data_IF_125566177994
#
_entry.id   IF_125566177994
#
_cell.length_a   1.000
_cell.length_b   1.000
_cell.length_c   1.000
_cell.angle_alpha   90.00
_cell.angle_beta   90.00
_cell.angle_gamma   90.00
#
_symmetry.space_group_name_H-M   'P 1'
#
loop_
_entity.id
_entity.type
_entity.pdbx_description
1 polymer ?
#
# COMPACT_ATOMS: atom_id res chain seq x y z
N UNK A 1 35.85 -1.50 -24.04
CA UNK A 1 34.68 -0.89 -24.74
C UNK A 1 33.65 -1.20 -23.38
N UNK A 2 33.26 -0.52 -22.63
CA UNK A 2 32.38 0.24 -21.19
C UNK A 2 31.31 -0.66 -21.45
N UNK A 3 31.02 -1.55 -21.08
CA UNK A 3 29.74 -1.97 -20.66
C UNK A 3 29.03 -1.07 -19.52
N UNK A 4 28.24 -0.03 -20.08
CA UNK A 4 27.42 0.89 -19.34
C UNK A 4 26.07 -0.60 -18.99
N UNK A 5 26.32 -1.04 -17.77
CA UNK A 5 24.91 -1.36 -16.76
C UNK A 5 24.23 -0.05 -17.47
N UNK A 6 23.33 0.37 -18.37
CA UNK A 6 22.04 0.81 -17.94
C UNK A 6 21.14 0.47 -17.50
N UNK A 7 20.76 0.25 -16.48
CA UNK A 7 19.51 -0.07 -15.83
C UNK A 7 18.68 1.10 -15.66
N UNK A 8 18.65 2.18 -16.66
CA UNK A 8 18.05 3.50 -16.58
C UNK A 8 16.66 3.04 -17.11
N UNK A 9 15.54 3.03 -16.62
CA UNK A 9 14.54 2.92 -16.60
C UNK A 9 14.28 4.25 -18.15
N UNK A 10 13.62 4.04 -18.81
CA UNK A 10 13.91 4.98 -20.41
C UNK A 10 12.28 5.58 -20.21
N UNK A 11 11.98 7.17 -19.93
CA UNK A 11 11.26 7.68 -20.42
C UNK A 11 10.44 7.84 -21.95
N UNK A 12 10.10 6.88 -22.18
CA UNK A 12 9.81 6.69 -23.73
C UNK A 12 8.18 7.04 -24.14
N UNK A 13 7.55 7.45 -25.23
CA UNK A 13 6.37 7.44 -25.12
C UNK A 13 5.35 6.50 -25.20
N UNK A 14 5.96 5.39 -25.25
CA UNK A 14 5.61 3.68 -25.09
C UNK A 14 5.41 3.64 -23.67
N UNK A 15 5.82 4.45 -22.73
CA UNK A 15 5.95 4.30 -21.52
C UNK A 15 5.16 5.08 -20.91
N UNK A 16 4.88 6.28 -21.30
CA UNK A 16 4.26 7.32 -20.84
C UNK A 16 2.11 6.41 -21.02
N UNK A 17 2.13 6.35 -22.33
CA UNK A 17 1.11 5.65 -22.88
C UNK A 17 0.77 4.65 -21.51
N UNK A 18 1.57 3.73 -21.42
CA UNK A 18 1.23 2.57 -20.26
C UNK A 18 1.12 2.87 -18.89
N UNK A 19 2.14 3.69 -18.63
CA UNK A 19 1.63 4.68 -16.92
C UNK A 19 0.08 5.59 -17.27
N UNK A 20 -0.37 5.79 -18.68
CA UNK A 20 -1.93 6.83 -18.19
C UNK A 20 -2.79 5.64 -18.35
N UNK A 21 -2.99 4.40 -19.49
CA UNK A 21 -3.58 3.18 -18.96
C UNK A 21 -3.56 2.50 -18.02
N UNK A 22 -2.47 2.40 -16.92
CA UNK A 22 -2.04 2.29 -15.65
C UNK A 22 -3.08 2.94 -14.70
N UNK A 23 -2.52 3.87 -15.23
CA UNK A 23 -3.02 4.87 -13.70
C UNK A 23 -4.63 4.88 -14.73
N UNK A 24 -5.66 4.93 -15.53
CA UNK A 24 -7.20 5.08 -15.92
C UNK A 24 -7.75 3.69 -14.99
N UNK A 25 -7.47 2.53 -15.38
CA UNK A 25 -7.11 0.60 -14.88
C UNK A 25 -7.34 1.70 -13.19
N UNK A 26 -6.38 1.68 -12.83
CA UNK A 26 -6.26 2.32 -11.30
C UNK A 26 -7.20 3.19 -10.19
N UNK A 27 -7.57 4.04 -11.33
CA UNK A 27 -8.26 5.11 -10.93
C UNK A 27 -10.11 4.24 -10.75
N UNK A 28 -10.10 3.19 -11.50
CA UNK A 28 -11.64 2.95 -11.84
C UNK A 28 -12.59 3.38 -11.67
N UNK A 29 -13.89 3.92 -10.82
CA UNK A 29 -14.59 5.04 -11.28
C UNK A 29 -14.55 6.05 -10.16
N UNK A 30 -13.60 6.38 -9.33
CA UNK A 30 -13.09 7.51 -8.62
C UNK A 30 -12.74 8.94 -9.90
N UNK A 31 -13.34 9.81 -9.36
CA UNK A 31 -12.76 11.08 -10.28
C UNK A 31 -11.35 11.31 -10.11
N UNK A 32 -10.49 11.84 -10.99
CA UNK A 32 -9.32 12.18 -11.08
C UNK A 32 -8.88 12.86 -10.04
N UNK A 33 -9.98 13.96 -8.92
CA UNK A 33 -9.20 14.68 -8.33
C UNK A 33 -9.57 13.73 -6.98
N UNK A 34 -10.41 12.86 -6.93
CA UNK A 34 -10.33 11.95 -5.52
C UNK A 34 -8.98 10.96 -5.82
N UNK A 35 -8.73 10.18 -7.14
CA UNK A 35 -7.96 9.35 -7.17
C UNK A 35 -6.25 10.26 -7.28
N UNK A 36 -6.31 11.85 -7.30
CA UNK A 36 -5.30 12.44 -6.95
C UNK A 36 -4.83 12.46 -5.68
N UNK A 37 -6.27 12.68 -4.76
CA UNK A 37 -6.06 12.59 -3.06
C UNK A 37 -5.80 11.53 -2.57
N UNK A 38 -5.98 10.63 -3.19
CA UNK A 38 -5.60 9.06 -2.60
C UNK A 38 -4.12 8.54 -2.61
N UNK A 39 -3.65 9.21 -3.71
CA UNK A 39 -2.27 8.60 -4.58
C UNK A 39 -1.03 9.78 -3.22
N UNK A 40 -1.91 11.11 -2.61
CA UNK A 40 -1.53 11.60 -2.37
C UNK A 40 -0.25 12.73 -2.87
N UNK A 41 -0.92 12.92 -4.04
CA UNK A 41 -0.14 13.74 -5.39
C UNK A 41 -0.99 14.75 -6.08
N UNK A 42 -0.99 16.06 -6.56
CA UNK A 42 -1.62 17.08 -6.77
C UNK A 42 -2.07 16.51 -8.37
N UNK A 43 -2.90 16.97 -8.30
CA UNK A 43 -4.49 16.55 -9.49
C UNK A 43 -3.52 17.38 -10.82
N UNK A 44 -2.74 18.29 -11.04
CA UNK A 44 -2.15 18.71 -12.00
C UNK A 44 -1.22 17.79 -12.20
N UNK A 45 -0.21 17.01 -11.16
CA UNK A 45 0.67 16.16 -11.50
C UNK A 45 -0.07 15.20 -12.33
N UNK A 46 -0.96 14.42 -11.41
CA UNK A 46 -2.04 12.99 -12.30
C UNK A 46 -2.56 13.09 -13.34
N UNK A 47 -2.75 14.60 -13.64
CA UNK A 47 -3.51 15.01 -14.84
C UNK A 47 -2.06 15.28 -16.07
N UNK A 48 -1.16 15.90 -15.81
CA UNK A 48 -0.16 15.72 -16.57
C UNK A 48 0.45 14.26 -16.84
N UNK A 49 0.53 13.42 -15.92
CA UNK A 49 0.72 12.16 -16.33
C UNK A 49 -0.56 11.04 -17.02
N UNK A 50 -1.49 11.40 -16.73
CA UNK A 50 -2.93 11.26 -17.88
C UNK A 50 -2.54 11.22 -19.03
N UNK A 51 -2.49 12.60 -19.47
CA UNK A 51 -2.01 13.04 -20.88
C UNK A 51 -0.80 13.49 -21.44
N UNK A 52 -0.04 12.38 -21.08
CA UNK A 52 1.30 12.00 -21.06
C UNK A 52 2.23 13.35 -21.54
N UNK A 53 2.16 13.83 -20.68
CA UNK A 53 2.90 15.29 -20.76
C UNK A 53 4.22 15.56 -20.06
N UNK A 54 4.31 14.52 -18.87
CA UNK A 54 5.83 14.52 -18.38
C UNK A 54 5.61 12.91 -17.61
N UNK A 55 6.47 12.79 -16.97
CA UNK A 55 6.96 11.76 -16.41
C UNK A 55 6.92 11.12 -14.80
N UNK A 56 6.56 10.93 -13.94
CA UNK A 56 6.54 11.08 -12.58
C UNK A 56 8.23 10.55 -12.40
N UNK A 57 8.18 10.96 -11.11
CA UNK A 57 9.81 10.84 -10.25
C UNK A 57 9.98 9.53 -10.16
N UNK A 58 10.45 9.72 -9.15
CA UNK A 58 10.75 8.18 -8.59
C UNK A 58 9.90 7.79 -7.12
N UNK A 59 9.43 8.91 -6.70
CA UNK A 59 9.02 9.01 -5.33
C UNK A 59 7.85 8.56 -5.64
N UNK A 60 6.99 9.00 -7.01
CA UNK A 60 5.70 9.43 -7.54
C UNK A 60 5.42 8.41 -8.14
N UNK A 61 6.66 7.40 -8.51
CA UNK A 61 6.08 5.92 -8.73
C UNK A 61 5.81 4.90 -7.62
N UNK A 62 7.40 5.06 -6.83
CA UNK A 62 6.81 4.04 -5.56
C UNK A 62 5.51 5.04 -4.58
N UNK A 63 4.69 5.63 -4.93
CA UNK A 63 3.84 5.75 -4.16
C UNK A 63 2.58 5.39 -5.18
N UNK A 64 2.64 5.04 -6.80
CA UNK A 64 1.67 4.37 -7.89
C UNK A 64 1.82 2.70 -7.17
N UNK A 65 2.85 2.10 -7.80
CA UNK A 65 2.94 1.06 -6.98
C UNK A 65 2.72 0.39 -6.04
N UNK A 66 2.88 1.09 -4.46
CA UNK A 66 2.33 0.90 -2.98
C UNK A 66 0.83 1.11 -3.27
N UNK A 67 -0.01 2.33 -3.64
CA UNK A 67 -1.16 2.14 -3.59
C UNK A 67 -1.71 1.17 -4.80
N UNK A 68 -1.13 0.43 -6.14
CA UNK A 68 -1.61 -0.64 -6.69
C UNK A 68 -0.80 -1.86 -6.15
N UNK A 69 -0.44 -2.06 -5.34
CA UNK A 69 -0.03 -3.47 -4.47
C UNK A 69 0.91 -4.57 -4.87
N UNK A 70 1.83 -3.38 -5.71
CA UNK A 70 3.02 -4.16 -6.57
C UNK A 70 4.28 -3.09 -6.00
N UNK A 71 5.33 -3.84 -6.13
CA UNK A 71 6.97 -3.62 -5.44
C UNK A 71 6.91 -2.02 -7.29
N UNK A 72 7.87 -1.62 -7.11
CA UNK A 72 8.03 -0.34 -7.62
C UNK A 72 9.07 -0.80 -8.47
N UNK A 73 9.87 -1.73 -8.93
CA UNK A 73 10.19 -3.05 -9.98
C UNK A 73 9.37 -3.30 -10.22
N UNK A 74 8.42 -4.03 -10.06
CA UNK A 74 7.28 -4.25 -11.17
C UNK A 74 6.32 -4.11 -12.09
N UNK A 75 6.22 -2.29 -11.63
CA UNK A 75 5.49 -1.14 -12.12
C UNK A 75 6.72 -0.80 -13.07
N UNK A 76 8.03 -0.31 -12.65
CA UNK A 76 9.15 -0.38 -14.03
C UNK A 76 9.20 -1.21 -15.00
N UNK A 77 8.85 -2.94 -15.08
CA UNK A 77 8.99 -3.39 -15.26
C UNK A 77 8.05 -3.41 -16.73
N UNK A 78 6.94 -3.01 -15.89
CA UNK A 78 5.24 -3.34 -16.72
C UNK A 78 5.56 -2.11 -17.77
N UNK A 79 6.11 -0.90 -17.28
CA UNK A 79 6.58 0.73 -18.01
C UNK A 79 7.22 0.00 -18.90
N UNK A 80 8.19 -0.56 -19.06
CA UNK A 80 9.78 -0.72 -19.61
C UNK A 80 9.16 -1.68 -21.00
N UNK A 81 8.58 -3.46 -20.69
CA UNK A 81 8.38 -4.30 -21.74
C UNK A 81 6.93 -4.64 -22.05
N UNK A 82 5.87 -3.53 -21.18
CA UNK A 82 4.29 -4.23 -21.41
C UNK A 82 4.02 -5.72 -20.39
N UNK A 83 4.51 -6.02 -20.61
CA UNK A 83 4.66 -7.22 -19.59
C UNK A 83 4.00 -7.22 -18.26
N UNK A 84 3.04 -7.52 -18.18
CA UNK A 84 2.52 -7.66 -16.60
C UNK A 84 3.32 -9.09 -16.28
N UNK A 85 4.43 -8.78 -15.08
CA UNK A 85 4.92 -9.73 -14.49
C UNK A 85 3.64 -10.89 -13.70
N UNK A 86 3.59 -12.26 -13.97
CA UNK A 86 2.56 -12.77 -12.83
C UNK A 86 2.91 -13.03 -11.93
N UNK A 87 2.14 -12.17 -10.94
CA UNK A 87 2.63 -12.07 -9.52
C UNK A 87 3.85 -13.00 -8.56
N UNK A 88 4.93 -12.83 -8.96
CA UNK A 88 5.99 -13.22 -8.66
C UNK A 88 5.45 -14.05 -6.97
N UNK A 89 5.26 -14.65 -6.55
CA UNK A 89 4.49 -15.56 -5.16
C UNK A 89 5.03 -14.46 -4.07
N UNK A 90 4.66 -13.59 -3.62
CA UNK A 90 4.96 -12.51 -2.45
C UNK A 90 4.28 -11.08 -3.01
N UNK A 91 4.06 -10.84 -1.81
CA UNK A 91 3.24 -9.30 -1.68
C UNK A 91 1.59 -9.73 -2.11
N UNK A 92 0.83 -10.33 -1.55
CA UNK A 92 -0.38 -9.96 -1.30
C UNK A 92 -0.72 -9.30 -0.22
N UNK A 93 -1.10 -8.07 -0.25
CA UNK A 93 -1.88 -7.56 0.70
C UNK A 93 -2.69 -8.37 1.53
N UNK A 94 -1.89 -9.20 2.41
CA UNK A 94 -2.38 -10.07 3.47
C UNK A 94 -3.73 -9.52 4.04
N UNK A 95 -5.01 -9.57 3.98
CA UNK A 95 -6.12 -9.23 4.66
C UNK A 95 -5.53 -9.36 6.58
N UNK A 96 -6.00 -8.68 7.04
CA UNK A 96 -5.84 -8.66 8.59
C UNK A 96 -6.03 -10.37 9.33
N UNK A 97 -7.14 -11.12 8.45
CA UNK A 97 -7.68 -11.93 8.96
C UNK A 97 -6.24 -12.75 8.58
N UNK A 98 -6.09 -13.13 7.01
CA UNK A 98 -5.03 -13.55 7.06
C UNK A 98 -3.50 -13.49 7.35
N UNK A 99 -3.05 -12.14 8.14
CA UNK A 99 -2.08 -11.56 9.33
C UNK A 99 -2.35 -12.49 10.16
N UNK A 100 -3.44 -12.70 10.98
CA UNK A 100 -3.64 -12.85 12.57
C UNK A 100 -3.53 -14.75 12.84
N UNK A 101 -4.22 -15.33 11.12
CA UNK A 101 -4.04 -17.17 11.13
C UNK A 101 -2.52 -17.00 11.17
N UNK A 102 -1.70 -16.71 10.42
CA UNK A 102 -0.17 -16.31 10.64
C UNK A 102 0.39 -16.20 12.05
N UNK A 103 -0.20 -14.98 12.53
CA UNK A 103 0.53 -14.93 13.76
C UNK A 103 -0.13 -16.01 14.87
N UNK A 104 -1.50 -16.73 14.32
CA UNK A 104 -1.99 -17.63 15.59
C UNK A 104 -0.65 -18.82 15.27
N UNK A 105 0.09 -19.02 14.45
CA UNK A 105 0.84 -20.09 13.89
C UNK A 105 2.43 -19.77 14.49
N UNK A 106 2.61 -18.82 15.01
CA UNK A 106 4.17 -18.45 15.34
C UNK A 106 4.40 -19.10 17.04
N UNK A 107 5.49 -18.84 17.38
CA UNK A 107 5.95 -19.48 18.15
C UNK A 107 5.78 -18.56 19.71
N UNK A 108 5.31 -18.84 21.02
CA UNK A 108 5.56 -17.44 21.80
C UNK A 108 7.06 -16.47 21.91
N UNK A 109 8.06 -17.27 21.26
CA UNK A 109 9.21 -16.14 21.44
C UNK A 109 8.98 -15.68 20.08
N UNK A 110 8.48 -16.20 18.85
CA UNK A 110 8.51 -15.13 17.44
C UNK A 110 6.94 -14.07 17.73
N UNK A 111 6.14 -14.25 18.49
CA UNK A 111 4.82 -13.56 19.11
C UNK A 111 5.53 -12.37 19.88
N UNK A 112 6.71 -12.79 20.83
CA UNK A 112 7.39 -11.48 21.92
C UNK A 112 8.18 -10.16 20.56
N UNK A 113 8.92 -11.21 19.78
CA UNK A 113 9.66 -10.39 18.96
C UNK A 113 8.69 -9.27 17.92
N UNK A 114 7.84 -9.75 17.64
CA UNK A 114 6.57 -9.22 17.07
C UNK A 114 6.34 -8.00 17.46
N UNK A 115 5.99 -8.46 18.63
CA UNK A 115 5.39 -7.23 19.88
C UNK A 115 6.19 -6.06 19.61
N UNK A 116 7.45 -6.56 19.98
CA UNK A 116 8.25 -5.62 20.36
C UNK A 116 8.86 -4.55 19.28
N UNK A 117 8.76 -5.47 17.54
CA UNK A 117 8.76 -4.37 16.49
C UNK A 117 7.82 -3.82 16.46
N UNK A 118 6.43 -4.15 16.60
CA UNK A 118 5.62 -3.11 16.53
C UNK A 118 5.12 -2.13 17.56
N UNK A 119 5.41 -2.51 18.49
CA UNK A 119 5.52 -1.51 19.95
C UNK A 119 7.24 -0.18 19.18
N UNK A 120 7.93 -0.71 18.86
CA UNK A 120 8.91 0.54 18.71
C UNK A 120 8.08 0.96 17.48
N UNK A 121 7.58 0.78 16.00
CA UNK A 121 7.29 1.25 15.64
C UNK A 121 6.18 2.24 15.41
N UNK A 122 5.14 2.15 16.84
CA UNK A 122 4.05 2.63 16.89
C UNK A 122 4.18 3.82 18.08
N UNK A 123 5.45 3.44 19.17
CA UNK A 123 4.82 3.86 19.89
C UNK A 123 6.06 5.06 20.01
N UNK A 124 5.66 5.92 18.75
CA UNK A 124 5.88 7.22 18.66
C UNK A 124 5.00 7.95 19.47
N UNK A 125 5.26 8.76 20.39
CA UNK A 125 4.17 9.20 21.16
C UNK A 125 2.63 9.76 20.97
N UNK A 126 2.40 9.83 19.50
CA UNK A 126 1.05 10.33 19.30
C UNK A 126 0.10 9.03 18.88
N UNK A 127 0.50 7.92 18.70
CA UNK A 127 -0.36 6.63 18.36
C UNK A 127 -0.81 6.05 19.45
N UNK A 128 -0.33 6.27 20.84
CA UNK A 128 -0.44 5.53 22.01
C UNK A 128 -1.89 5.53 22.68
N UNK A 129 -1.86 7.64 22.58
CA UNK A 129 -3.27 7.57 22.92
C UNK A 129 -4.22 6.89 21.91
N UNK A 130 -4.12 6.73 20.19
CA UNK A 130 -5.22 6.31 20.03
C UNK A 130 -5.19 4.49 19.80
N UNK A 131 -4.17 4.31 20.21
CA UNK A 131 -4.65 2.34 21.13
C UNK A 131 -5.29 2.60 22.37
N UNK A 132 -4.58 3.38 23.33
CA UNK A 132 -5.30 3.28 24.24
C UNK A 132 -7.08 3.59 24.22
N UNK A 133 -7.46 4.29 23.75
CA UNK A 133 -8.53 4.84 23.39
C UNK A 133 -9.79 3.72 22.77
N UNK A 134 -8.89 2.60 21.82
CA UNK A 134 -9.50 1.78 21.22
C UNK A 134 -9.64 0.10 21.82
N UNK A 135 -8.55 -0.20 22.58
CA UNK A 135 -8.83 -1.04 23.82
C UNK A 135 -9.58 -0.46 24.86
N UNK A 136 -10.22 -0.06 25.09
CA UNK A 136 -10.76 0.90 26.65
C UNK A 136 -12.50 0.66 25.40
N UNK A 137 -12.54 1.08 24.57
CA UNK A 137 -13.70 1.13 23.71
C UNK A 137 -14.25 -0.46 23.67
N UNK A 138 -13.09 -1.35 23.30
CA UNK A 138 -13.31 -3.25 23.27
C UNK A 138 -13.78 -3.83 24.48
N UNK A 139 -13.09 -3.28 25.23
CA UNK A 139 -13.25 -3.92 26.94
C UNK A 139 -14.43 -3.11 27.66
N UNK A 140 -15.14 -2.49 26.89
CA UNK A 140 -15.93 -1.66 27.46
C UNK A 140 -17.34 -2.56 26.75
N UNK A 141 -17.36 -2.88 25.53
CA UNK A 141 -18.19 -3.60 24.57
C UNK A 141 -18.26 -5.03 25.26
N UNK A 142 -17.14 -5.55 25.52
CA UNK A 142 -17.29 -6.78 26.13
C UNK A 142 -18.11 -6.91 27.56
N UNK A 143 -17.88 -5.89 28.25
CA UNK A 143 -18.50 -5.96 29.63
C UNK A 143 -19.91 -5.97 29.65
N UNK A 144 -20.69 -4.95 28.43
CA UNK A 144 -22.32 -4.90 28.47
C UNK A 144 -22.47 -5.60 27.95
N UNK A 145 -22.07 -7.22 27.21
CA UNK A 145 -22.72 -8.34 26.92
C UNK A 145 -23.18 -9.00 27.68
N UNK A 146 -22.15 -9.20 28.96
CA UNK A 146 -22.55 -9.99 30.12
C UNK A 146 -23.56 -10.18 30.94
N UNK A 147 -24.13 -8.55 31.05
CA UNK A 147 -25.14 -7.69 31.43
C UNK A 147 -26.50 -7.72 30.96
N UNK A 148 -26.60 -7.97 29.96
CA UNK A 148 -27.91 -7.86 29.25
C UNK A 148 -28.55 -9.43 28.84
N UNK A 149 -28.25 -10.48 29.13
CA UNK A 149 -28.82 -11.65 29.47
C UNK A 149 -29.71 -12.14 30.36
N UNK A 150 -30.05 -11.22 31.20
CA UNK A 150 -31.06 -11.55 32.07
C UNK A 150 -31.94 -10.44 32.72
N UNK A 151 -33.26 -10.46 31.88
CA UNK A 151 -34.22 -10.32 31.92
C UNK A 151 -35.44 -10.84 30.87
N UNK A 152 -36.18 -11.67 31.55
CA UNK A 152 -37.62 -12.06 31.30
C UNK A 152 -37.76 -12.84 29.98
#
# INVERSE_FOLDING_TARGET
MFRARKNMFTDTPEARKRLANFLERLKGDKTYRAFAQDLGVSFNSLHSWINMVNFPQTQNLQVIALYSGQSVENLLHYLNTGEEEAPAKSSSVKSIEAILSEMNSLSESELLDLVGILIDKYLSSDSISKLGAIALNKLSKSSGELIGSKKS
#
